data_IF_755820099233
#
_entry.id   IF_755820099233
#
_cell.length_a   1.000
_cell.length_b   1.000
_cell.length_c   1.000
_cell.angle_alpha   90.00
_cell.angle_beta   90.00
_cell.angle_gamma   90.00
#
_symmetry.space_group_name_H-M   'P 1'
#
loop_
_entity.id
_entity.type
_entity.pdbx_description
1 polymer ?
#
# COMPACT_ATOMS: atom_id res chain seq x y z
N UNK A 1 3.27 -3.33 7.99
CA UNK A 1 2.77 -4.23 8.45
C UNK A 1 4.17 -5.35 9.24
N UNK A 2 4.51 -5.70 10.28
CA UNK A 2 5.28 -6.69 10.90
C UNK A 2 5.70 -8.17 10.48
N UNK A 3 6.45 -8.71 10.96
CA UNK A 3 6.78 -9.92 10.31
C UNK A 3 5.81 -11.30 10.74
N UNK A 4 4.40 -10.49 11.48
CA UNK A 4 3.59 -11.65 11.56
C UNK A 4 2.48 -11.33 10.95
N UNK A 5 2.51 -10.51 9.70
CA UNK A 5 1.31 -10.25 8.78
C UNK A 5 0.49 -9.30 9.92
N UNK A 6 0.36 -8.82 10.77
CA UNK A 6 -0.17 -7.86 11.38
C UNK A 6 -0.05 -6.31 11.08
N UNK A 7 -0.77 -5.84 10.66
CA UNK A 7 -1.07 -4.42 10.48
C UNK A 7 -0.80 -3.79 11.86
N UNK A 8 -0.08 -2.76 12.30
CA UNK A 8 0.41 -1.84 13.28
C UNK A 8 1.06 -0.43 12.67
N UNK A 9 0.53 0.36 13.80
CA UNK A 9 0.67 1.87 13.82
C UNK A 9 2.19 1.94 13.88
N UNK A 10 3.02 2.75 13.67
CA UNK A 10 4.98 3.21 14.01
C UNK A 10 4.33 4.28 13.79
N UNK A 11 5.15 5.48 15.10
CA UNK A 11 5.69 6.98 15.06
C UNK A 11 6.56 6.97 13.93
N UNK A 12 7.52 5.81 13.51
CA UNK A 12 8.48 6.23 12.48
C UNK A 12 8.22 5.04 11.72
N UNK A 13 8.35 6.11 10.00
CA UNK A 13 8.05 5.36 8.62
C UNK A 13 9.26 4.92 7.91
N UNK A 14 10.48 4.94 8.35
CA UNK A 14 11.45 4.69 7.60
C UNK A 14 12.10 3.24 7.33
N UNK A 15 11.08 1.76 7.60
CA UNK A 15 11.04 0.57 7.30
C UNK A 15 10.60 0.14 6.02
N UNK A 16 11.29 -0.51 5.27
CA UNK A 16 10.12 -1.31 4.63
C UNK A 16 8.80 -1.70 4.76
N UNK A 17 8.66 -1.95 6.37
CA UNK A 17 7.59 -2.39 6.65
C UNK A 17 6.39 -1.60 6.68
N UNK A 18 6.69 -0.02 6.21
CA UNK A 18 5.75 0.94 6.13
C UNK A 18 5.15 1.64 4.43
N UNK A 19 5.98 0.74 3.69
CA UNK A 19 6.25 0.82 2.47
C UNK A 19 4.83 0.00 1.74
N UNK A 20 4.00 -0.05 0.61
CA UNK A 20 2.90 -0.89 0.43
C UNK A 20 2.90 -0.46 -1.53
N UNK A 21 2.32 -1.16 -2.00
CA UNK A 21 2.44 -1.54 -3.47
C UNK A 21 1.17 -1.16 -3.62
N UNK A 22 0.99 -0.38 -4.49
CA UNK A 22 -0.97 0.02 -4.85
C UNK A 22 -1.16 -0.52 -6.03
N UNK A 23 -1.76 -1.77 -6.39
CA UNK A 23 -2.07 -2.45 -7.48
C UNK A 23 -3.44 -2.04 -8.07
N UNK A 24 -3.68 -2.28 -9.56
CA UNK A 24 -5.29 -2.57 -9.60
C UNK A 24 -5.18 -3.79 -9.77
N UNK A 25 -6.29 -4.27 -9.36
CA UNK A 25 -6.78 -5.74 -10.17
C UNK A 25 -7.71 -5.46 -11.34
N UNK A 26 -7.68 -6.79 -11.56
CA UNK A 26 -8.64 -7.34 -12.55
C UNK A 26 -10.30 -6.91 -12.40
N UNK A 27 -10.84 -6.61 -11.33
CA UNK A 27 -12.30 -6.22 -11.32
C UNK A 27 -12.17 -4.92 -11.01
N UNK A 28 -10.98 -4.35 -11.47
CA UNK A 28 -10.89 -2.87 -11.19
C UNK A 28 -10.82 -2.13 -9.37
N UNK A 29 -11.01 -3.39 -8.38
CA UNK A 29 -10.28 -2.62 -6.68
C UNK A 29 -8.67 -1.97 -7.34
N UNK A 30 -8.62 -1.39 -5.99
CA UNK A 30 -7.39 -1.34 -5.41
C UNK A 30 -6.44 -2.50 -4.63
N UNK A 31 -5.66 -2.95 -4.75
CA UNK A 31 -5.06 -3.75 -3.33
C UNK A 31 -3.92 -3.06 -3.12
N UNK A 32 -3.21 -3.37 -1.74
CA UNK A 32 -2.20 -2.73 -1.37
C UNK A 32 -1.54 -4.11 -0.59
N UNK A 33 -0.26 -3.79 -1.59
CA UNK A 33 0.69 -5.43 -1.29
C UNK A 33 1.66 -4.65 -0.32
N UNK A 34 2.46 -5.27 0.67
CA UNK A 34 3.95 -5.18 1.23
C UNK A 34 5.17 -4.64 0.52
N UNK A 35 5.77 -4.38 0.34
CA UNK A 35 7.44 -4.20 -0.28
C UNK A 35 7.72 -5.36 0.60
N UNK A 36 8.10 -5.04 1.80
CA UNK A 36 8.93 -6.25 2.16
C UNK A 36 8.15 -7.27 2.01
N UNK A 37 6.97 -7.88 2.34
CA UNK A 37 7.06 -9.80 2.54
C UNK A 37 5.29 -9.26 1.80
N UNK A 38 6.27 -9.85 0.37
CA UNK A 38 5.61 -10.27 -0.89
C UNK A 38 4.36 -10.97 -0.92
N UNK A 39 3.71 -10.62 -1.70
CA UNK A 39 2.28 -11.33 -1.56
C UNK A 39 1.42 -11.43 -0.33
N UNK A 40 1.55 -10.78 0.55
CA UNK A 40 0.89 -10.14 2.25
C UNK A 40 0.19 -8.69 1.89
N UNK A 41 -1.00 -9.22 1.52
CA UNK A 41 -2.53 -8.04 1.03
C UNK A 41 -2.68 -7.00 2.55
N UNK A 42 -2.59 -5.94 2.29
CA UNK A 42 -3.47 -4.76 3.77
C UNK A 42 -4.89 -5.78 3.86
N UNK A 43 -5.88 -5.70 4.64
CA UNK A 43 -7.06 -6.34 4.89
C UNK A 43 -7.88 -6.07 5.72
N UNK A 44 -9.33 -6.29 5.15
CA UNK A 44 -10.04 -6.06 6.95
C UNK A 44 -11.25 -6.91 6.70
N UNK A 45 -11.58 -7.87 7.62
CA UNK A 45 -12.84 -8.43 7.45
C UNK A 45 -13.91 -7.56 7.29
N UNK A 46 -15.42 -8.31 7.39
CA UNK A 46 -16.77 -7.44 7.04
C UNK A 46 -16.81 -6.85 8.16
N UNK A 47 -16.22 -6.96 9.73
CA UNK A 47 -16.54 -6.13 10.72
C UNK A 47 -15.44 -5.16 11.00
N UNK A 48 -14.88 -4.60 9.82
CA UNK A 48 -13.34 -3.97 9.88
C UNK A 48 -12.26 -4.17 10.44
N UNK A 49 -12.12 -5.41 11.32
CA UNK A 49 -10.94 -6.16 11.70
C UNK A 49 -9.81 -6.35 10.75
N UNK A 50 -8.51 -5.81 10.99
CA UNK A 50 -7.38 -6.15 10.66
C UNK A 50 -7.19 -7.42 10.54
N UNK A 51 -6.99 -7.72 9.14
CA UNK A 51 -6.54 -9.64 8.84
C UNK A 51 -5.08 -9.52 8.74
N UNK A 52 -4.15 -10.54 9.12
CA UNK A 52 -3.43 -10.71 8.84
C UNK A 52 -2.47 -11.13 7.63
N UNK A 53 -1.83 -10.22 7.22
CA UNK A 53 -1.24 -10.23 5.68
C UNK A 53 -1.14 -11.19 5.25
N UNK A 54 -0.79 -12.23 5.85
CA UNK A 54 -0.17 -13.68 5.31
C UNK A 54 -1.81 -14.39 4.52
N UNK A 55 -2.57 -14.09 5.53
CA UNK A 55 -4.33 -14.61 5.11
C UNK A 55 -5.30 -14.09 4.67
N UNK A 56 -4.60 -12.74 3.90
CA UNK A 56 -5.17 -11.76 2.68
C UNK A 56 -4.65 -11.82 1.13
N UNK A 57 -5.61 -12.66 0.85
CA UNK A 57 -5.20 -12.48 -0.61
C UNK A 57 -5.91 -11.66 -1.77
N UNK A 58 -5.35 -11.13 -2.58
CA UNK A 58 -6.03 -10.47 -3.15
C UNK A 58 -7.35 -10.65 -4.43
N UNK A 59 -7.43 -11.88 -3.92
CA UNK A 59 -8.81 -12.70 -4.90
C UNK A 59 -10.06 -12.47 -4.26
N UNK A 60 -9.72 -11.93 -2.39
CA UNK A 60 -10.59 -11.86 -1.59
C UNK A 60 -11.06 -10.96 -1.52
N UNK A 61 -12.22 -10.42 -1.24
CA UNK A 61 -12.83 -8.96 -0.85
C UNK A 61 -12.49 -8.24 0.28
N UNK A 62 -11.86 -8.72 1.42
CA UNK A 62 -11.24 -8.37 2.71
C UNK A 62 -10.25 -7.38 2.16
N UNK A 63 -9.04 -7.93 0.61
CA UNK A 63 -8.30 -6.96 0.69
C UNK A 63 -8.35 -5.99 -0.68
N UNK A 64 -9.71 -5.41 -0.81
CA UNK A 64 -10.48 -4.78 -2.06
C UNK A 64 -10.76 -3.27 -1.68
N UNK A 65 -9.93 -2.30 -2.09
CA UNK A 65 -10.36 -0.86 -1.85
C UNK A 65 -10.17 -0.20 -2.67
N UNK A 66 -11.21 0.75 -2.49
CA UNK A 66 -11.46 2.03 -3.63
C UNK A 66 -11.20 3.30 -2.61
N UNK A 67 -10.28 4.30 -3.32
CA UNK A 67 -9.79 5.24 -3.18
C UNK A 67 -10.97 6.11 -3.09
N UNK A 68 -11.28 7.13 -2.42
CA UNK A 68 -12.00 7.98 -2.05
C UNK A 68 -11.42 9.22 -1.57
N UNK A 69 -11.91 10.42 -2.16
CA UNK A 69 -11.30 11.56 -1.83
C UNK A 69 -11.98 12.42 -0.31
N UNK A 70 -11.54 12.80 0.50
CA UNK A 70 -11.66 13.36 2.13
C UNK A 70 -13.05 14.10 1.72
N UNK A 71 -14.28 13.67 2.39
CA UNK A 71 -15.44 14.58 2.61
C UNK A 71 -15.30 16.21 2.79
N UNK A 72 -16.08 16.47 1.72
CA UNK A 72 -16.08 17.79 1.11
C UNK A 72 -14.55 18.14 0.25
N UNK A 73 -14.21 17.71 -0.49
CA UNK A 73 -13.36 17.41 -1.80
C UNK A 73 -14.25 16.94 -2.38
N UNK A 74 -14.19 17.58 -3.44
CA UNK A 74 -14.48 16.82 -4.98
C UNK A 74 -13.19 17.10 -6.03
N UNK A 75 -13.16 15.73 -6.88
CA UNK A 75 -11.90 16.00 -7.80
C UNK A 75 -12.34 17.32 -8.95
N UNK A 76 -11.18 17.50 -9.01
CA UNK A 76 -11.42 18.43 -10.57
C UNK A 76 -11.66 17.63 -11.52
N UNK A 77 -12.47 16.98 -11.98
CA UNK A 77 -12.47 16.42 -13.44
C UNK A 77 -11.33 16.11 -14.47
N UNK A 78 -10.88 17.41 -14.62
CA UNK A 78 -9.75 17.97 -15.22
C UNK A 78 -8.06 17.09 -15.43
N UNK A 79 -7.96 16.85 -14.06
CA UNK A 79 -7.21 16.53 -13.22
C UNK A 79 -6.82 15.20 -13.61
N UNK A 80 -5.78 14.56 -14.77
CA UNK A 80 -5.28 13.40 -14.84
C UNK A 80 -5.08 12.38 -13.41
N UNK A 81 -5.60 10.61 -13.86
CA UNK A 81 -5.03 10.24 -12.85
C UNK A 81 -3.68 9.77 -12.74
N UNK A 82 -2.97 10.27 -11.92
CA UNK A 82 -1.61 9.63 -11.90
C UNK A 82 -1.30 8.19 -10.99
N UNK A 83 -0.42 7.48 -11.82
CA UNK A 83 -0.05 6.42 -11.48
C UNK A 83 1.31 6.78 -11.05
N UNK A 84 1.85 6.04 -9.53
CA UNK A 84 3.22 6.04 -9.00
C UNK A 84 3.73 4.74 -9.52
N UNK A 85 4.60 4.51 -10.89
CA UNK A 85 5.04 3.73 -11.53
C UNK A 85 6.68 3.42 -10.31
N UNK A 86 6.54 1.98 -9.73
CA UNK A 86 7.36 1.80 -8.79
C UNK A 86 8.97 1.97 -9.74
N UNK A 87 9.60 2.85 -9.79
CA UNK A 87 11.02 2.41 -10.85
C UNK A 87 11.55 1.71 -9.63
N UNK A 88 12.30 0.89 -10.30
CA UNK A 88 13.32 0.13 -9.74
C UNK A 88 14.85 0.50 -10.03
N UNK A 89 14.87 1.69 -8.95
CA UNK A 89 16.10 2.20 -8.45
C UNK A 89 16.97 1.45 -7.31
N UNK A 90 17.56 0.50 -8.05
CA UNK A 90 18.61 0.15 -7.11
C UNK A 90 19.21 1.02 -6.50
N UNK A 91 19.67 1.06 -5.12
CA UNK A 91 20.77 1.64 -4.54
C UNK A 91 21.23 2.91 -4.87
N UNK A 92 20.18 3.96 -4.52
CA UNK A 92 21.45 5.40 -4.93
C UNK A 92 22.67 5.35 -3.82
N UNK A 93 23.65 5.15 -4.01
CA UNK A 93 24.80 4.87 -3.20
C UNK A 93 24.82 6.66 -2.98
N UNK A 94 24.85 6.55 -1.53
CA UNK A 94 24.55 7.84 -0.89
C UNK A 94 26.28 8.64 -1.26
N UNK A 95 25.71 10.06 -2.46
CA UNK A 95 26.93 10.51 -2.68
C UNK A 95 27.36 11.43 -1.55
N UNK A 96 28.43 11.60 -0.58
CA UNK A 96 29.15 11.90 0.29
C UNK A 96 29.47 13.08 -0.29
N UNK A 97 28.54 14.58 -0.07
CA UNK A 97 28.72 15.56 -0.36
C UNK A 97 29.98 16.16 0.26
N UNK A 98 30.51 16.69 0.10
CA UNK A 98 32.17 17.32 0.52
C UNK A 98 32.16 18.40 1.45
N UNK A 99 33.11 18.63 2.38
CA UNK A 99 33.60 19.45 3.72
C UNK A 99 32.89 20.33 3.97
#
# INVERSE_FOLDING_TARGET
MNSRGKLVGKASNRSDDCLFVEKVLENHYTALMSARYTDWYVGFNKRGRPRPGSRTQPNQQDGHFMKRFPPGEQPDLTTPFRFTTISKRGNRVRANGPR
#
